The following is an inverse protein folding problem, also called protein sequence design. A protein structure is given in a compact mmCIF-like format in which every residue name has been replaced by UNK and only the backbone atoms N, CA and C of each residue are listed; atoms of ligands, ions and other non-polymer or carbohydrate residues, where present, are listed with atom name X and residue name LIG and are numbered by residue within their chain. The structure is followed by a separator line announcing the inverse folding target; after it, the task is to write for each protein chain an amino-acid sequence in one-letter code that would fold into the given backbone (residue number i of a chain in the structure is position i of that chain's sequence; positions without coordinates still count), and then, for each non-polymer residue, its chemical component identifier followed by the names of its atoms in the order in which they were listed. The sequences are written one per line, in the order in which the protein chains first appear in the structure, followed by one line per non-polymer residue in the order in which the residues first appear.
data_IF_347491522909
#
_entry.id   IF_347491522909
#
_cell.length_a   1.000
_cell.length_b   1.000
_cell.length_c   1.000
_cell.angle_alpha   90.00
_cell.angle_beta   90.00
_cell.angle_gamma   90.00
#
_symmetry.space_group_name_H-M   'P 1'
#
loop_
_entity.id
_entity.type
_entity.pdbx_description
1 polymer ?
#
# COMPACT_ATOMS: atom_id res chain seq x y z
N UNK A 1 -17.07 0.48 27.30
CA UNK A 1 -16.15 1.49 27.60
C UNK A 1 -15.10 1.32 26.68
N UNK A 2 -14.40 2.29 26.13
CA UNK A 2 -13.07 2.14 25.50
C UNK A 2 -11.87 1.72 26.33
N UNK A 3 -11.11 0.88 26.08
CA UNK A 3 -9.71 0.42 27.05
C UNK A 3 -8.97 1.55 27.09
N UNK A 4 -8.20 1.81 28.08
CA UNK A 4 -7.00 2.80 27.99
C UNK A 4 -5.91 2.56 26.55
N UNK A 5 -5.69 1.72 26.37
CA UNK A 5 -4.56 1.40 25.04
C UNK A 5 -5.42 2.50 23.95
N UNK A 6 -6.71 1.72 23.56
CA UNK A 6 -7.37 2.27 22.84
C UNK A 6 -7.92 4.10 22.41
N UNK A 7 -8.15 4.94 23.83
CA UNK A 7 -8.10 6.01 23.79
C UNK A 7 -6.36 6.47 23.70
N UNK A 8 -5.23 6.08 24.12
CA UNK A 8 -4.20 6.03 24.23
C UNK A 8 -3.62 6.12 21.84
N UNK A 9 -3.89 5.28 21.41
CA UNK A 9 -4.02 4.91 19.89
C UNK A 9 -4.74 6.09 19.52
N UNK A 10 -6.08 6.22 19.64
CA UNK A 10 -6.67 7.15 19.34
C UNK A 10 -6.56 8.77 19.50
N UNK A 11 -5.49 9.23 20.61
CA UNK A 11 -4.66 10.10 21.12
C UNK A 11 -3.59 10.86 19.99
N UNK A 12 -2.80 9.52 20.08
CA UNK A 12 -1.27 9.75 19.42
C UNK A 12 -1.32 9.25 17.64
N UNK A 13 -2.55 8.64 17.15
CA UNK A 13 -2.35 8.63 15.62
C UNK A 13 -2.23 9.82 14.92
N UNK A 14 -2.64 11.09 15.76
CA UNK A 14 -2.22 12.51 14.47
C UNK A 14 -1.10 13.07 14.98
N UNK A 15 -0.54 13.29 15.86
CA UNK A 15 1.03 13.69 16.28
C UNK A 15 1.95 12.55 15.81
N UNK A 16 1.75 11.30 15.58
CA UNK A 16 2.69 10.07 15.14
C UNK A 16 2.64 9.90 13.45
N UNK A 17 1.76 10.34 13.26
CA UNK A 17 1.58 10.51 11.83
C UNK A 17 2.20 11.92 11.27
N UNK A 18 1.95 12.67 11.90
CA UNK A 18 2.62 14.29 11.28
C UNK A 18 4.48 14.24 11.54
N UNK A 19 4.49 13.70 12.70
CA UNK A 19 6.12 12.99 12.91
C UNK A 19 6.72 12.07 11.74
N UNK A 20 5.82 11.28 11.34
CA UNK A 20 6.70 10.15 10.05
C UNK A 20 6.10 10.85 8.65
N UNK A 21 5.44 11.74 8.87
CA UNK A 21 5.60 12.52 7.60
C UNK A 21 6.64 13.80 7.43
N UNK A 22 6.81 14.18 8.42
CA UNK A 22 7.83 14.87 8.43
C UNK A 22 9.48 14.49 8.77
N UNK A 23 9.88 12.92 8.58
CA UNK A 23 10.67 12.17 8.80
C UNK A 23 10.74 11.60 7.50
N UNK A 24 10.02 11.23 6.92
CA UNK A 24 9.95 11.14 5.31
C UNK A 24 9.99 12.20 4.33
N UNK A 25 9.37 13.30 4.53
CA UNK A 25 9.78 14.76 3.88
C UNK A 25 10.91 15.07 4.08
N UNK A 26 12.13 15.27 5.07
CA UNK A 26 13.36 15.14 5.95
C UNK A 26 14.16 14.33 4.92
N UNK A 27 14.07 13.24 5.14
CA UNK A 27 14.82 12.07 4.23
C UNK A 27 14.70 12.19 3.20
N UNK A 28 13.41 12.32 2.45
CA UNK A 28 13.16 13.05 0.62
C UNK A 28 13.87 14.00 0.22
N UNK A 29 14.11 14.77 0.58
CA UNK A 29 14.86 15.87 1.02
C UNK A 29 16.32 15.98 0.84
N UNK A 30 16.71 15.18 1.61
CA UNK A 30 17.74 15.07 2.09
C UNK A 30 18.69 14.32 1.06
N UNK A 31 18.23 12.85 0.82
CA UNK A 31 18.18 11.72 -0.32
C UNK A 31 18.38 12.49 -1.76
N UNK A 32 17.99 13.82 -1.80
CA UNK A 32 17.73 14.09 -2.98
C UNK A 32 19.00 14.86 -3.52
N UNK A 33 19.36 16.00 -2.43
CA UNK A 33 20.37 16.78 -2.32
C UNK A 33 21.63 15.81 -2.24
N UNK A 34 21.45 14.95 -2.00
CA UNK A 34 22.75 13.79 -1.91
C UNK A 34 22.71 13.19 -3.57
N UNK A 35 21.82 13.03 -4.08
CA UNK A 35 21.69 12.46 -5.51
C UNK A 35 22.30 13.68 -6.41
N UNK A 36 22.05 15.06 -6.02
CA UNK A 36 22.09 16.01 -7.38
C UNK A 36 23.62 16.66 -7.37
N UNK A 37 23.96 16.95 -5.81
CA UNK A 37 25.21 17.24 -6.07
C UNK A 37 26.31 16.21 -5.89
N UNK A 38 27.31 15.76 -6.57
CA UNK A 38 28.24 15.05 -6.74
C UNK A 38 29.26 15.00 -5.94
N UNK A 39 29.51 16.67 -5.41
CA UNK A 39 30.64 17.33 -4.28
C UNK A 39 30.83 16.38 -3.22
N UNK A 40 31.92 16.07 -3.28
CA UNK A 40 32.71 15.45 -2.05
C UNK A 40 31.92 15.91 -0.39
N UNK A 41 30.64 14.97 0.48
CA UNK A 41 30.30 15.75 1.07
C UNK A 41 31.50 15.82 2.39
N UNK A 42 31.17 17.04 3.00
CA UNK A 42 32.22 17.62 3.99
C UNK A 42 30.98 16.40 5.31
N UNK A 43 32.45 15.70 5.99
CA UNK A 43 31.90 14.77 7.24
C UNK A 43 30.72 15.74 8.06
N UNK A 44 30.72 17.04 8.17
CA UNK A 44 30.27 18.26 8.50
C UNK A 44 28.76 18.52 8.38
N UNK A 45 28.28 17.78 7.35
CA UNK A 45 27.01 17.85 6.44
C UNK A 45 26.36 16.39 6.89
N UNK A 46 27.24 15.46 6.70
CA UNK A 46 26.19 14.21 7.12
C UNK A 46 26.22 14.38 8.55
N UNK A 47 27.35 14.98 9.24
CA UNK A 47 27.24 15.04 10.98
C UNK A 47 25.57 15.42 11.28
N UNK A 48 25.33 16.86 10.70
CA UNK A 48 24.48 17.47 10.72
C UNK A 48 22.95 16.55 10.78
N UNK A 49 23.14 16.23 9.47
CA UNK A 49 21.89 15.08 9.23
C UNK A 49 21.79 14.14 10.04
N UNK A 50 22.73 13.23 10.59
CA UNK A 50 22.73 12.34 11.53
C UNK A 50 22.24 12.49 12.76
N UNK A 51 22.38 13.80 13.14
CA UNK A 51 22.23 14.70 14.78
C UNK A 51 20.74 14.66 14.20
N UNK A 52 20.48 15.40 13.21
CA UNK A 52 18.98 16.24 13.13
C UNK A 52 17.61 14.61 12.83
N UNK A 53 18.35 13.46 12.21
CA UNK A 53 17.21 12.37 12.58
C UNK A 53 17.18 12.18 13.88
N UNK A 54 18.49 11.91 13.95
CA UNK A 54 18.13 10.96 15.70
C UNK A 54 17.57 12.11 16.48
N UNK A 55 17.74 13.12 16.48
CA UNK A 55 16.99 14.64 17.38
C UNK A 55 15.08 14.30 16.59
N UNK A 56 14.80 13.50 15.80
CA UNK A 56 13.31 13.42 15.52
C UNK A 56 12.69 11.99 16.21
N UNK A 57 13.80 11.20 16.65
CA UNK A 57 13.81 9.73 17.29
C UNK A 57 12.95 10.15 18.78
N UNK A 58 13.40 10.93 19.45
CA UNK A 58 12.49 10.54 20.73
C UNK A 58 11.26 10.74 20.86
N UNK A 59 10.66 11.53 19.73
CA UNK A 59 9.17 11.44 20.08
C UNK A 59 8.43 9.46 19.76
N UNK A 60 9.11 8.81 19.02
CA UNK A 60 8.60 7.11 18.98
C UNK A 60 9.41 6.76 20.05
N UNK A 61 10.84 6.84 20.52
CA UNK A 61 10.57 6.49 21.75
C UNK A 61 9.76 6.33 23.18
N UNK A 62 9.22 8.03 22.87
CA UNK A 62 8.55 8.26 23.93
C UNK A 62 7.00 7.52 24.00
N UNK A 63 6.81 7.31 23.01
CA UNK A 63 5.01 6.30 22.81
C UNK A 63 5.55 4.82 22.96
N UNK A 64 6.73 4.61 22.37
CA UNK A 64 7.43 3.00 22.72
C UNK A 64 6.88 2.52 24.62
N UNK A 65 7.73 3.67 24.80
CA UNK A 65 7.96 3.53 26.70
C UNK A 65 6.06 4.27 27.10
N UNK A 66 5.51 4.17 26.73
CA UNK A 66 4.26 4.94 26.71
C UNK A 66 3.69 3.49 26.52
N UNK A 67 3.44 2.82 25.89
CA UNK A 67 3.02 1.71 25.36
C UNK A 67 3.24 0.15 26.31
N UNK A 68 4.92 0.62 26.11
CA UNK A 68 5.48 -0.52 27.56
C UNK A 68 4.64 0.13 28.93
N UNK A 69 4.34 1.53 29.77
CA UNK A 69 3.79 1.20 30.49
C UNK A 69 2.69 1.11 30.75
N UNK A 70 2.01 1.10 29.66
CA UNK A 70 0.40 0.88 29.73
C UNK A 70 0.00 -1.05 29.64
N UNK A 71 1.22 -1.75 29.81
CA UNK A 71 1.53 -3.47 29.23
C UNK A 71 0.54 -3.56 28.33
N UNK A 72 0.63 -3.32 27.05
CA UNK A 72 -0.13 -3.87 25.65
C UNK A 72 0.13 -5.01 25.25
N UNK A 73 -0.36 -5.89 25.31
CA UNK A 73 -0.23 -7.15 24.84
C UNK A 73 0.56 -7.17 23.37
N UNK A 74 0.50 -6.26 22.49
CA UNK A 74 1.76 -5.98 21.10
C UNK A 74 2.71 -5.49 21.71
N UNK A 75 3.34 -5.20 22.64
CA UNK A 75 4.49 -3.93 22.69
C UNK A 75 5.62 -4.57 22.34
N UNK A 76 5.83 -5.70 22.04
CA UNK A 76 7.06 -6.04 21.10
C UNK A 76 6.79 -5.08 19.18
N UNK A 77 5.87 -4.91 18.98
CA UNK A 77 5.98 -4.35 17.80
C UNK A 77 6.10 -2.78 18.34
N UNK A 78 6.20 -2.39 18.87
CA UNK A 78 6.39 -0.80 19.06
C UNK A 78 7.61 -0.54 18.83
N UNK A 79 8.80 -1.88 19.18
CA UNK A 79 9.89 -1.26 19.16
C UNK A 79 10.73 -1.36 17.90
N UNK A 80 9.64 -2.31 16.76
CA UNK A 80 9.95 -2.48 15.09
C UNK A 80 9.66 -1.20 14.77
N UNK A 81 8.97 -0.17 14.89
CA UNK A 81 7.78 0.98 15.08
C UNK A 81 9.06 2.31 15.07
N UNK A 82 10.02 1.82 16.37
CA UNK A 82 11.48 2.55 16.48
C UNK A 82 12.52 2.16 15.35
N UNK A 83 12.35 1.04 14.54
CA UNK A 83 13.31 0.87 14.15
C UNK A 83 13.21 1.59 12.30
N UNK A 84 11.87 1.65 12.44
CA UNK A 84 11.42 1.69 11.36
C UNK A 84 10.08 2.83 11.19
N UNK A 85 10.30 4.00 11.68
CA UNK A 85 9.12 5.02 11.85
C UNK A 85 8.22 5.26 10.96
N UNK A 86 8.46 4.69 9.17
CA UNK A 86 7.50 4.84 8.19
C UNK A 86 6.59 4.00 8.29
N UNK A 87 6.83 2.94 8.72
CA UNK A 87 5.95 1.56 9.34
C UNK A 87 4.74 1.79 9.95
N UNK A 88 4.37 2.97 10.38
CA UNK A 88 4.16 2.88 11.77
C UNK A 88 2.86 4.32 10.96
N UNK A 89 3.04 4.45 10.16
CA UNK A 89 1.70 5.51 9.13
C UNK A 89 0.48 4.83 9.27
N UNK A 90 0.39 3.97 9.30
CA UNK A 90 -0.86 2.61 8.77
C UNK A 90 -1.17 1.34 10.19
N UNK A 91 -0.75 2.23 11.23
CA UNK A 91 -0.75 0.88 12.60
C UNK A 91 -1.76 0.03 12.80
N UNK A 92 -2.13 -0.91 12.86
CA UNK A 92 -3.55 -1.66 12.93
C UNK A 92 -3.33 -1.53 14.96
N UNK A 93 -4.39 -1.23 15.09
CA UNK A 93 -4.88 -1.27 16.76
C UNK A 93 -4.43 -1.84 17.59
N UNK A 94 -3.71 -1.56 18.83
CA UNK A 94 -2.95 -2.93 19.83
C UNK A 94 -4.00 -3.11 20.82
N UNK A 95 -4.85 -3.07 20.63
CA UNK A 95 -6.00 -4.51 21.41
C UNK A 95 -6.05 -5.54 20.18
N UNK A 96 -6.72 -5.10 19.70
CA UNK A 96 -7.32 -6.29 18.83
C UNK A 96 -6.26 -6.91 16.88
N UNK A 97 -6.29 -5.45 16.53
CA UNK A 97 -4.73 -5.34 15.37
C UNK A 97 -6.28 -5.57 13.92
N UNK A 98 -7.48 -5.35 14.69
CA UNK A 98 -8.35 -5.26 13.27
C UNK A 98 -8.85 -3.93 12.96
N UNK A 99 -8.76 -3.13 13.54
CA UNK A 99 -8.93 -1.72 13.04
C UNK A 99 -7.81 -0.82 12.53
N UNK A 100 -7.51 -0.26 11.49
CA UNK A 100 -6.12 0.97 11.39
C UNK A 100 -6.86 2.04 10.99
N UNK A 101 -6.42 2.82 11.69
CA UNK A 101 -6.34 4.55 11.15
C UNK A 101 -5.38 5.12 10.29
N UNK A 102 -6.58 5.27 9.48
CA UNK A 102 -6.52 6.42 8.30
C UNK A 102 -6.32 7.50 8.17
N UNK A 103 -5.36 8.67 7.46
CA UNK A 103 -5.31 9.84 7.63
C UNK A 103 -6.90 10.96 7.26
N UNK A 104 -7.04 10.23 5.91
CA UNK A 104 -8.60 10.26 5.60
C UNK A 104 -9.82 9.93 6.24
N UNK A 105 -9.70 8.26 5.85
CA UNK A 105 -10.47 7.89 6.57
C UNK A 105 -11.01 7.46 7.71
N UNK A 106 -10.44 7.69 8.92
CA UNK A 106 -10.27 7.23 10.34
C UNK A 106 -9.81 6.65 10.67
N UNK A 107 -10.76 5.72 11.73
CA UNK A 107 -10.47 4.60 11.98
C UNK A 107 -11.64 3.54 11.80
N UNK A 108 -10.86 2.61 10.58
CA UNK A 108 -11.83 1.66 9.82
C UNK A 108 -11.47 0.35 10.36
N UNK A 109 -12.48 -0.66 10.33
CA UNK A 109 -12.29 -2.17 10.38
C UNK A 109 -10.91 -2.30 8.91
N UNK A 110 -10.02 -3.29 8.85
CA UNK A 110 -9.73 -4.08 7.85
C UNK A 110 -10.34 -5.24 7.27
N UNK A 111 -11.33 -4.72 6.33
CA UNK A 111 -11.70 -5.73 5.47
C UNK A 111 -11.05 -5.85 4.27
N UNK A 112 -11.57 -6.44 3.43
CA UNK A 112 -11.17 -6.83 1.83
C UNK A 112 -12.12 -5.38 0.66
N UNK A 113 -12.82 -5.36 1.37
CA UNK A 113 -13.79 -3.60 1.14
C UNK A 113 -13.19 -2.26 1.06
N UNK A 114 -12.37 -2.22 2.26
CA UNK A 114 -11.36 -1.55 2.65
C UNK A 114 -10.38 -1.27 1.86
N UNK A 115 -9.79 -2.57 1.23
CA UNK A 115 -8.15 -2.47 0.39
C UNK A 115 -8.40 -2.30 -0.70
N UNK A 116 -10.12 -2.48 -1.18
CA UNK A 116 -10.18 -2.44 -2.97
C UNK A 116 -10.42 -0.82 -2.80
N UNK A 117 -11.53 -0.08 -1.44
CA UNK A 117 -11.69 1.38 -1.55
C UNK A 117 -9.94 1.88 -1.55
N UNK A 118 -9.14 1.92 -0.90
CA UNK A 118 -7.94 2.35 -0.52
C UNK A 118 -6.91 2.21 -2.07
N UNK A 119 -7.02 0.77 -2.71
CA UNK A 119 -6.79 0.79 -3.77
C UNK A 119 -7.10 1.67 -5.16
N UNK A 120 -8.20 2.10 -4.66
CA UNK A 120 -8.93 3.10 -5.93
C UNK A 120 -8.85 4.27 -5.50
N UNK A 121 -8.43 4.75 -4.89
CA UNK A 121 -8.59 6.18 -3.92
C UNK A 121 -6.93 6.28 -3.96
N UNK A 122 -5.88 5.52 -4.21
CA UNK A 122 -5.11 5.81 -4.59
C UNK A 122 -3.95 5.64 -5.66
N UNK A 123 -4.68 4.89 -6.32
CA UNK A 123 -4.79 4.66 -8.12
C UNK A 123 -5.06 6.02 -8.67
N UNK A 124 -5.56 7.20 -8.59
CA UNK A 124 -5.50 8.11 -9.40
C UNK A 124 -4.21 8.96 -9.32
N UNK A 125 -3.24 9.44 -7.57
CA UNK A 125 -2.77 9.91 -7.28
C UNK A 125 -1.71 9.17 -7.80
N UNK A 126 -1.49 7.70 -7.67
CA UNK A 126 -0.31 7.28 -8.54
C UNK A 126 -0.08 7.53 -9.57
N UNK A 127 -1.07 7.68 -10.58
CA UNK A 127 -1.40 7.68 -11.94
C UNK A 127 -0.75 9.22 -12.63
N UNK A 128 -1.30 10.18 -11.43
CA UNK A 128 -0.91 11.99 -11.61
C UNK A 128 0.74 11.69 -11.15
N UNK A 129 1.15 11.32 -10.65
CA UNK A 129 2.62 11.37 -9.52
C UNK A 129 3.99 10.49 -10.88
N UNK A 130 2.98 9.41 -11.21
CA UNK A 130 3.78 8.31 -12.53
C UNK A 130 3.46 9.35 -13.68
N UNK A 131 2.17 10.22 -14.26
CA UNK A 131 3.17 10.97 -15.09
C UNK A 131 4.01 12.45 -15.00
N UNK A 132 3.80 13.03 -13.80
CA UNK A 132 4.28 13.88 -13.21
C UNK A 132 5.93 13.99 -13.46
N UNK A 133 6.45 12.70 -13.35
CA UNK A 133 7.90 12.10 -13.14
C UNK A 133 8.13 12.30 -14.81
N UNK A 134 7.32 12.31 -15.88
CA UNK A 134 8.55 12.41 -17.33
C UNK A 134 8.47 13.76 -17.49
N UNK A 135 7.71 14.73 -17.42
CA UNK A 135 7.90 16.20 -17.89
C UNK A 135 8.96 16.66 -16.67
N UNK A 136 9.41 16.01 -15.33
CA UNK A 136 10.71 16.43 -15.11
C UNK A 136 12.12 15.73 -15.35
N UNK A 137 12.08 14.92 -15.99
CA UNK A 137 13.13 13.69 -16.53
C UNK A 137 13.16 14.46 -17.70
N UNK A 138 12.13 14.66 -18.48
CA UNK A 138 12.35 15.43 -19.71
C UNK A 138 13.13 16.83 -19.52
N UNK A 139 12.59 17.24 -18.30
CA UNK A 139 13.53 18.61 -18.33
C UNK A 139 14.97 18.34 -17.62
N UNK A 140 14.91 16.89 -16.96
CA UNK A 140 16.73 17.16 -16.32
C UNK A 140 17.80 16.27 -17.58
N UNK A 141 16.98 15.85 -19.02
CA UNK A 141 17.55 15.17 -19.96
C UNK A 141 17.44 16.91 -21.10
N UNK A 142 16.94 17.30 -21.45
CA UNK A 142 16.84 17.95 -22.30
C UNK A 142 17.63 19.32 -22.36
N UNK A 143 17.24 19.77 -21.00
CA UNK A 143 17.80 20.73 -20.33
C UNK A 143 18.48 21.48 -19.37
N UNK A 144 19.76 20.32 -19.35
CA UNK A 144 20.56 19.79 -18.84
C UNK A 144 21.75 21.11 -18.36
N UNK A 145 21.99 21.32 -19.47
CA UNK A 145 22.59 22.61 -19.69
C UNK A 145 21.95 24.24 -18.63
N UNK A 146 21.04 24.24 -19.38
CA UNK A 146 19.79 25.46 -18.56
C UNK A 146 19.80 25.33 -17.37
N UNK A 147 19.53 24.46 -16.73
CA UNK A 147 19.66 23.53 -14.97
C UNK A 147 20.60 23.83 -14.31
N UNK A 148 22.05 24.17 -15.08
CA UNK A 148 23.05 24.45 -14.68
C UNK A 148 23.35 25.96 -14.42
N UNK A 149 22.73 26.62 -15.38
CA UNK A 149 22.30 27.75 -15.56
C UNK A 149 21.65 28.43 -14.58
N UNK A 150 20.70 28.30 -14.28
CA UNK A 150 19.45 28.61 -13.51
C UNK A 150 19.06 28.16 -12.52
N UNK A 151 19.39 28.02 -11.48
CA UNK A 151 19.43 27.84 -10.33
C UNK A 151 18.03 27.32 -9.59
N UNK A 152 17.11 28.66 -9.48
CA UNK A 152 15.65 28.11 -9.32
C UNK A 152 14.74 27.14 -10.18
N UNK A 153 15.19 26.70 -11.52
CA UNK A 153 14.53 25.72 -12.22
C UNK A 153 15.37 24.42 -11.39
N UNK A 154 16.76 24.25 -11.36
CA UNK A 154 16.95 23.57 -10.87
C UNK A 154 16.36 22.69 -9.24
N UNK A 155 16.29 23.64 -8.26
CA UNK A 155 15.28 23.34 -7.32
C UNK A 155 13.89 23.29 -7.20
N UNK A 156 13.34 23.85 -8.47
CA UNK A 156 11.96 22.90 -8.97
C UNK A 156 11.67 21.73 -9.11
N UNK A 157 12.86 21.86 -10.01
CA UNK A 157 13.28 19.85 -10.72
C UNK A 157 13.74 19.06 -9.56
N UNK A 158 14.45 19.72 -8.45
CA UNK A 158 15.06 18.07 -7.45
C UNK A 158 13.42 17.77 -6.39
N UNK A 159 12.58 19.62 -6.19
CA UNK A 159 11.57 19.58 -5.45
C UNK A 159 10.82 18.96 -5.99
N UNK A 160 10.21 18.23 -7.20
CA UNK A 160 9.50 17.75 -7.69
C UNK A 160 10.16 15.95 -7.41
N UNK A 161 10.55 15.96 -7.64
CA UNK A 161 11.47 14.55 -7.59
C UNK A 161 11.72 13.80 -5.98
N UNK A 162 11.44 15.16 -4.90
CA UNK A 162 11.31 15.10 -3.66
C UNK A 162 10.06 14.37 -3.17
N UNK A 163 8.98 15.52 -3.80
CA UNK A 163 7.40 15.28 -3.48
C UNK A 163 7.33 13.89 -4.55
N UNK A 164 7.52 13.60 -5.69
CA UNK A 164 6.87 11.90 -6.49
C UNK A 164 7.44 11.22 -5.52
N UNK A 165 8.96 11.24 -5.36
CA UNK A 165 9.41 10.27 -4.06
C UNK A 165 8.23 10.06 -2.74
N UNK A 166 8.46 11.14 -2.30
CA UNK A 166 7.40 11.40 -1.20
C UNK A 166 5.96 10.70 -1.00
N UNK A 167 5.37 10.98 -2.46
CA UNK A 167 3.85 10.43 -2.63
C UNK A 167 4.19 9.04 -2.96
N UNK A 168 5.11 8.32 -3.35
CA UNK A 168 5.31 6.45 -4.06
C UNK A 168 5.82 6.11 -2.54
N UNK A 169 6.21 6.40 -1.42
CA UNK A 169 6.89 5.86 -0.62
C UNK A 169 5.56 5.98 0.50
N UNK A 170 4.39 7.33 1.04
CA UNK A 170 3.50 7.28 1.61
C UNK A 170 2.60 6.30 0.83
N UNK A 171 2.60 5.93 -0.02
CA UNK A 171 1.31 5.20 -1.19
C UNK A 171 1.41 4.15 -0.85
N UNK A 172 2.75 3.14 -1.04
CA UNK A 172 3.69 1.99 -0.57
C UNK A 172 3.46 1.78 0.53
N UNK A 173 3.73 2.72 2.00
CA UNK A 173 3.67 2.01 3.17
C UNK A 173 1.69 2.39 3.63
N UNK A 174 1.04 2.84 2.78
CA UNK A 174 -0.53 2.30 3.51
C UNK A 174 -0.59 1.21 3.24
N UNK A 175 -0.79 1.18 1.87
CA UNK A 175 -0.91 -0.21 0.99
C UNK A 175 -0.32 -1.26 1.88
N UNK A 176 0.96 -1.48 1.79
CA UNK A 176 1.27 -2.29 2.50
C UNK A 176 1.27 -2.62 4.16
N UNK A 177 0.88 -2.13 4.56
CA UNK A 177 0.11 -1.94 6.06
C UNK A 177 -0.81 -2.67 5.78
N UNK A 178 -1.93 -2.29 5.42
CA UNK A 178 -3.44 -3.22 5.29
C UNK A 178 -3.16 -4.46 4.64
N UNK A 179 -2.59 -4.76 3.72
CA UNK A 179 -2.10 -6.27 3.37
C UNK A 179 -1.92 -7.21 4.24
N UNK A 180 -2.45 -7.93 5.08
CA UNK A 180 -2.48 -9.53 5.57
C UNK A 180 -1.10 -10.02 5.46
N UNK A 181 -0.64 -10.42 3.91
CA UNK A 181 0.18 -10.57 3.41
C UNK A 181 1.07 -10.15 2.89
N UNK A 182 1.97 -9.80 3.63
CA UNK A 182 2.99 -8.81 3.26
C UNK A 182 4.24 -9.35 2.45
N UNK A 183 4.67 -10.47 2.00
CA UNK A 183 5.56 -10.81 1.11
C UNK A 183 4.97 -11.04 -0.17
N UNK A 184 3.86 -11.16 -0.10
CA UNK A 184 2.52 -11.69 -1.83
C UNK A 184 2.98 -10.56 -2.06
N UNK A 185 2.54 -9.30 -1.20
CA UNK A 185 2.31 -7.30 -1.81
C UNK A 185 3.73 -7.38 -2.25
N UNK A 186 4.30 -7.49 -1.82
CA UNK A 186 6.30 -6.94 -2.25
C UNK A 186 6.42 -7.83 -3.38
N UNK A 187 5.97 -8.80 -3.56
CA UNK A 187 6.73 -9.68 -5.26
C UNK A 187 5.46 -8.98 -5.85
N UNK A 188 3.95 -8.70 -5.42
CA UNK A 188 3.77 -8.31 -6.83
C UNK A 188 4.16 -6.47 -7.22
N UNK A 189 4.28 -5.92 -5.82
CA UNK A 189 4.55 -4.64 -6.27
C UNK A 189 6.23 -3.85 -6.18
N UNK A 190 6.63 -5.05 -6.44
CA UNK A 190 8.39 -5.00 -6.64
C UNK A 190 9.33 -4.37 -7.34
N UNK A 191 8.49 -3.41 -8.17
CA UNK A 191 9.20 -2.06 -8.93
C UNK A 191 8.72 -0.80 -7.86
N UNK A 192 7.90 -0.96 -6.80
CA UNK A 192 7.69 0.07 -6.33
C UNK A 192 8.12 0.55 -5.15
N UNK A 193 8.87 -1.26 -4.82
CA UNK A 193 9.96 -1.06 -3.20
C UNK A 193 10.82 -0.69 -4.28
N UNK A 194 11.22 -1.22 -5.64
CA UNK A 194 12.88 -0.69 -5.83
C UNK A 194 13.12 0.96 -6.24
N UNK A 195 12.25 1.66 -6.96
CA UNK A 195 11.70 3.10 -6.85
C UNK A 195 12.40 3.82 -5.59
N UNK A 196 11.36 3.18 -4.29
CA UNK A 196 11.61 3.53 -3.24
C UNK A 196 12.84 3.59 -2.23
N UNK A 197 13.55 2.01 -2.60
CA UNK A 197 14.78 1.55 -2.05
C UNK A 197 16.07 2.04 -2.81
N UNK A 198 16.03 2.13 -4.44
CA UNK A 198 17.10 2.93 -5.16
C UNK A 198 17.46 3.88 -4.64
N UNK A 199 17.08 5.02 -4.27
CA UNK A 199 17.53 6.10 -3.94
C UNK A 199 18.28 6.00 -2.47
N UNK A 200 17.59 5.33 -1.24
CA UNK A 200 18.05 4.54 -0.25
C UNK A 200 19.61 3.74 -0.14
N UNK A 201 19.62 3.05 -1.19
CA UNK A 201 20.94 2.18 -1.22
C UNK A 201 21.84 3.28 -1.69
N UNK A 202 21.84 4.26 -2.89
CA UNK A 202 22.95 5.12 -3.04
C UNK A 202 23.31 6.06 -1.94
N UNK A 203 22.49 6.09 -1.21
CA UNK A 203 21.91 7.10 0.02
C UNK A 203 22.53 6.23 1.13
N UNK A 204 22.59 5.13 1.65
CA UNK A 204 23.34 3.88 2.42
C UNK A 204 24.88 3.77 2.30
N UNK A 205 25.20 3.70 0.95
CA UNK A 205 26.54 3.76 0.86
C UNK A 205 27.35 4.69 0.98
N UNK A 206 26.91 6.31 0.80
CA UNK A 206 27.67 7.53 1.05
C UNK A 206 27.58 7.19 2.50
N UNK A 207 26.78 6.85 3.22
CA UNK A 207 27.19 6.67 4.43
C UNK A 207 28.36 5.38 5.17
N UNK A 208 28.60 4.85 4.14
CA UNK A 208 29.08 3.84 4.58
C UNK A 208 30.90 4.38 3.93
N UNK A 209 31.64 4.70 5.19
CA UNK A 209 33.33 5.06 5.04
C UNK A 209 34.08 4.30 4.40
N UNK A 210 33.66 3.17 3.93
CA UNK A 210 34.09 2.34 3.05
C UNK A 210 34.78 2.67 1.66
N UNK A 211 36.11 3.10 2.35
CA UNK A 211 37.30 3.47 0.62
C UNK A 211 37.27 1.73 -0.23
N UNK A 212 36.33 1.28 0.19
CA UNK A 212 36.87 -0.32 -0.85
C UNK A 212 35.37 -0.48 -1.94
N UNK A 213 34.61 0.50 -2.74
CA UNK A 213 33.59 0.03 -3.77
C UNK A 213 34.16 1.48 -4.31
N UNK A 214 34.94 1.68 -5.34
CA UNK A 214 35.03 2.23 -6.55
C UNK A 214 33.69 1.89 -7.49
N UNK A 215 32.49 2.05 -7.47
CA UNK A 215 31.51 1.55 -8.14
C UNK A 215 30.97 3.54 -8.23
N UNK A 216 31.81 4.64 -8.63
CA UNK A 216 31.27 5.71 -9.55
C UNK A 216 30.22 5.65 -10.29
N UNK A 217 30.05 4.62 -11.00
CA UNK A 217 29.17 4.37 -11.94
C UNK A 217 27.69 4.22 -12.15
N UNK A 218 27.37 4.19 -10.55
CA UNK A 218 26.02 3.86 -10.08
C UNK A 218 24.97 4.90 -10.01
N UNK A 219 25.52 5.54 -9.84
CA UNK A 219 24.52 7.06 -9.53
C UNK A 219 24.09 7.39 -10.91
N UNK A 220 24.87 7.50 -12.12
CA UNK A 220 24.51 7.38 -13.67
C UNK A 220 23.06 6.03 -13.87
N UNK A 221 23.68 4.28 -13.79
CA UNK A 221 22.45 3.58 -13.98
C UNK A 221 20.87 3.56 -13.11
N UNK A 222 21.13 4.71 -11.53
CA UNK A 222 20.28 5.28 -11.19
C UNK A 222 19.29 5.81 -11.27
N UNK A 223 19.43 6.80 -12.22
CA UNK A 223 18.99 7.68 -13.18
C UNK A 223 18.44 7.11 -14.55
N UNK A 224 19.02 6.24 -15.11
CA UNK A 224 18.25 5.56 -16.06
C UNK A 224 17.19 4.19 -15.65
N UNK A 225 17.92 3.80 -14.76
CA UNK A 225 16.64 2.71 -13.50
C UNK A 225 15.79 3.51 -12.98
N UNK A 226 15.72 4.26 -12.97
CA UNK A 226 14.43 5.31 -12.71
C UNK A 226 13.56 5.38 -14.04
N UNK A 227 14.11 5.41 -15.02
CA UNK A 227 13.44 5.59 -16.21
C UNK A 227 12.93 4.61 -16.77
N UNK A 228 13.43 3.47 -16.38
CA UNK A 228 12.89 2.09 -16.96
C UNK A 228 11.97 1.60 -15.69
N UNK A 229 11.78 1.88 -14.58
CA UNK A 229 10.97 1.75 -13.57
C UNK A 229 9.47 1.80 -13.72
N UNK A 230 10.30 3.47 -13.87
CA UNK A 230 9.03 4.43 -14.70
C UNK A 230 8.02 3.54 -16.00
N UNK A 231 9.11 3.44 -16.87
CA UNK A 231 8.33 2.86 -18.19
C UNK A 231 7.44 1.93 -17.82
N UNK A 232 7.42 0.69 -17.26
CA UNK A 232 6.71 -0.33 -15.92
C UNK A 232 5.76 0.19 -15.50
N UNK A 233 5.88 1.33 -14.69
CA UNK A 233 4.70 1.96 -14.40
C UNK A 233 3.76 2.79 -14.46
N UNK A 234 4.17 3.48 -15.50
CA UNK A 234 3.24 4.35 -17.07
C UNK A 234 2.71 2.85 -17.70
N UNK A 235 3.12 1.91 -17.99
CA UNK A 235 2.52 1.23 -18.86
C UNK A 235 1.69 0.66 -18.70
N UNK A 236 1.89 -0.02 -16.84
CA UNK A 236 1.06 -0.64 -16.13
C UNK A 236 -0.34 0.49 -15.70
N UNK A 237 0.18 1.78 -15.52
CA UNK A 237 -1.00 2.71 -15.47
C UNK A 237 -1.51 3.13 -16.96
N UNK A 238 -0.99 2.91 -17.43
CA UNK A 238 -2.35 3.20 -19.28
C UNK A 238 -2.77 1.94 -19.58
N UNK A 239 -2.45 0.75 -19.03
CA UNK A 239 -2.86 -0.80 -18.87
C UNK A 239 -4.48 -0.29 -17.72
N UNK A 240 -3.67 0.04 -17.13
CA UNK A 240 -4.92 0.51 -15.87
C UNK A 240 -5.99 1.58 -16.24
N UNK A 241 -5.33 2.24 -17.08
CA UNK A 241 -5.94 3.65 -17.89
C UNK A 241 -6.91 2.83 -19.17
N UNK A 242 -6.26 1.81 -19.68
CA UNK A 242 -7.32 1.41 -20.63
C UNK A 242 -8.58 0.59 -19.57
N UNK A 243 -8.32 0.25 -19.13
CA UNK A 243 -8.71 -0.74 -17.99
C UNK A 243 -10.17 0.28 -17.15
N UNK A 244 -9.45 1.06 -16.88
CA UNK A 244 -10.31 2.47 -15.73
C UNK A 244 -11.21 2.91 -16.92
N UNK A 245 -10.53 3.15 -18.20
CA UNK A 245 -11.43 4.08 -19.78
C UNK A 245 -12.49 2.85 -19.67
N UNK A 246 -12.13 1.37 -20.35
CA UNK A 246 -13.20 0.31 -20.03
C UNK A 246 -13.70 -0.08 -19.11
N UNK A 247 -13.74 0.52 -18.16
CA UNK A 247 -13.95 -0.10 -16.74
C UNK A 247 -15.46 1.43 -16.59
N UNK A 248 -15.31 2.66 -16.82
CA UNK A 248 -15.60 4.24 -16.58
C UNK A 248 -16.44 3.97 -18.07
N UNK A 249 -16.01 3.04 -19.34
CA UNK A 249 -17.08 3.46 -20.41
C UNK A 249 -18.28 2.07 -19.59
N UNK A 250 -17.81 0.98 -18.64
CA UNK A 250 -19.24 0.26 -18.57
C UNK A 250 -19.92 0.97 -17.67
N UNK A 251 -20.46 1.40 -18.20
CA UNK A 251 -22.08 2.53 -17.65
C UNK A 251 -22.42 1.63 -16.33
N UNK A 252 -22.54 2.41 -14.94
CA UNK A 252 -23.30 1.53 -14.17
C UNK A 252 -24.27 1.39 -14.55
N UNK A 253 -25.24 1.17 -15.53
CA UNK A 253 -26.19 0.65 -16.06
C UNK A 253 -25.75 -0.77 -16.58
N UNK A 254 -24.90 -0.65 -17.20
CA UNK A 254 -24.39 -1.70 -18.35
C UNK A 254 -23.86 -2.90 -17.20
N UNK A 255 -23.08 -2.32 -15.99
CA UNK A 255 -22.74 -3.70 -14.69
C UNK A 255 -24.20 -4.09 -14.14
N UNK A 256 -25.03 -3.42 -13.96
CA UNK A 256 -26.09 -3.50 -13.36
C UNK A 256 -27.25 -4.44 -14.58
N UNK A 257 -27.26 -3.84 -15.46
CA UNK A 257 -27.84 -5.30 -16.62
C UNK A 257 -26.64 -6.82 -16.62
N UNK A 258 -25.68 -6.80 -16.15
CA UNK A 258 -25.19 -7.65 -16.24
C UNK A 258 -25.81 -8.75 -15.27
N UNK A 259 -25.41 -7.85 -13.99
CA UNK A 259 -25.83 -8.54 -12.55
C UNK A 259 -27.20 -9.42 -12.62
N UNK A 260 -27.91 -8.48 -13.34
CA UNK A 260 -29.33 -8.53 -13.30
C UNK A 260 -29.64 -10.12 -14.33
N UNK A 261 -29.02 -9.83 -15.24
CA UNK A 261 -28.43 -11.57 -16.19
C UNK A 261 -28.28 -12.50 -15.51
N UNK A 262 -27.30 -12.27 -14.77
CA UNK A 262 -26.75 -12.64 -13.74
C UNK A 262 -27.79 -13.95 -12.53
N UNK A 263 -28.51 -12.80 -12.41
CA UNK A 263 -29.52 -13.32 -11.16
C UNK A 263 -30.35 -13.84 -11.84
N UNK A 264 -31.08 -13.66 -13.29
CA UNK A 264 -31.99 -14.24 -14.09
C UNK A 264 -31.77 -15.71 -14.39
N UNK A 265 -30.49 -16.70 -14.64
CA UNK A 265 -29.67 -17.63 -14.53
C UNK A 265 -29.63 -18.37 -13.43
N UNK A 266 -29.08 -17.85 -12.43
CA UNK A 266 -28.63 -18.49 -11.19
C UNK A 266 -30.28 -18.58 -10.84
N UNK A 267 -31.36 -17.94 -10.90
CA UNK A 267 -32.35 -18.09 -10.25
C UNK A 267 -33.70 -19.65 -11.74
N UNK A 268 -32.79 -19.46 -12.62
CA UNK A 268 -33.31 -20.84 -13.91
C UNK A 268 -32.62 -22.12 -13.00
N UNK A 269 -31.20 -21.95 -12.70
CA UNK A 269 -30.74 -23.37 -12.11
C UNK A 269 -31.48 -23.62 -10.70
N UNK A 270 -31.94 -22.70 -9.69
CA UNK A 270 -32.92 -23.02 -8.62
C UNK A 270 -34.20 -23.46 -9.15
N UNK A 271 -35.14 -22.65 -10.21
CA UNK A 271 -36.14 -23.78 -10.29
C UNK A 271 -36.18 -25.06 -11.02
N UNK A 272 -34.90 -25.09 -11.24
CA UNK A 272 -34.77 -26.69 -12.13
C UNK A 272 -34.23 -27.25 -11.02
N UNK A 273 -33.13 -26.98 -10.25
CA UNK A 273 -33.17 -27.96 -8.95
C UNK A 273 -34.17 -28.16 -7.99
N UNK A 274 -35.09 -27.41 -7.76
CA UNK A 274 -36.39 -27.45 -6.92
C UNK A 274 -37.33 -28.38 -7.57
N UNK A 275 -37.67 -28.32 -8.93
CA UNK A 275 -37.97 -29.50 -9.78
C UNK A 275 -37.63 -30.92 -10.02
N UNK A 276 -36.34 -30.79 -10.18
CA UNK A 276 -35.42 -31.73 -9.65
C UNK A 276 -35.27 -32.88 -8.36
N UNK A 277 -35.91 -31.71 -7.53
CA UNK A 277 -36.01 -32.39 -6.05
C UNK A 277 -37.44 -32.86 -6.12
N UNK A 278 -38.14 -31.97 -6.54
CA UNK A 278 -40.16 -32.44 -6.62
C UNK A 278 -40.28 -33.84 -7.38
N UNK A 279 -39.43 -33.85 -8.15
CA UNK A 279 -39.59 -35.40 -9.25
C UNK A 279 -39.24 -36.45 -8.30
N UNK A 280 -37.88 -36.23 -7.59
CA UNK A 280 -37.50 -37.08 -6.50
C UNK A 280 -38.43 -37.52 -5.69
N UNK A 281 -38.70 -36.60 -4.78
CA UNK A 281 -39.95 -36.65 -3.71
C UNK A 281 -41.04 -37.25 -4.22
N UNK A 282 -41.72 -37.07 -5.82
CA UNK A 282 -42.49 -37.34 -5.86
C UNK A 282 -42.03 -39.52 -7.01
N UNK A 283 -40.63 -39.46 -6.67
CA UNK A 283 -40.56 -40.66 -7.15
C UNK A 283 -40.29 -41.61 -5.42
N UNK A 284 -39.92 -40.83 -4.28
CA UNK A 284 -40.13 -41.24 -2.95
C UNK A 284 -41.15 -41.86 -2.47
N UNK A 285 -41.90 -40.91 -2.71
CA UNK A 285 -43.71 -40.88 -2.19
C UNK A 285 -44.31 -42.30 -2.78
N UNK A 286 -44.21 -43.10 -4.20
CA UNK A 286 -44.94 -43.68 -4.18
C UNK A 286 -43.56 -44.97 -4.07
N UNK A 287 -42.58 -45.19 -3.59
CA UNK A 287 -41.79 -46.25 -2.98
C UNK A 287 -42.21 -46.05 -1.56
N UNK A 288 -42.78 -45.25 -0.67
CA UNK A 288 -42.99 -44.96 0.73
C UNK A 288 -44.68 -46.11 0.68
N UNK A 289 -45.32 -45.74 -0.20
CA UNK A 289 -46.56 -45.98 -0.29
C UNK A 289 -47.15 -47.61 -0.79
N UNK A 290 -46.52 -48.10 -1.35
CA UNK A 290 -45.82 -49.02 -1.86
C UNK A 290 -45.20 -50.10 -0.78
N UNK A 291 -44.20 -49.86 0.06
CA UNK A 291 -43.44 -50.28 1.25
C UNK A 291 -44.38 -50.82 1.91
N UNK A 292 -44.96 -49.41 2.74
CA UNK A 292 -46.16 -49.33 3.66
C UNK A 292 -47.27 -50.46 3.47
N UNK A 293 -47.81 -50.37 2.19
CA UNK A 293 -49.13 -51.24 1.59
C UNK A 293 -48.66 -52.74 1.80
N UNK A 294 -47.33 -53.41 1.42
CA UNK A 294 -46.78 -54.44 1.50
C UNK A 294 -46.64 -54.80 3.27
N UNK A 295 -46.25 -54.05 3.73
CA UNK A 295 -45.90 -54.71 5.18
C UNK A 295 -47.14 -55.11 6.12
N UNK A 296 -48.42 -54.23 5.69
CA UNK A 296 -49.76 -54.07 5.71
C UNK A 296 -50.25 -55.61 5.49
N UNK A 297 -50.25 -55.94 4.30
CA UNK A 297 -50.80 -57.63 3.67
C UNK A 297 -49.47 -58.41 4.61
N UNK A 298 -48.18 -58.42 4.68
CA UNK A 298 -47.72 -59.71 5.13
C UNK A 298 -47.46 -59.73 7.13
N UNK A 299 -47.98 -58.79 7.55
CA UNK A 299 -48.38 -58.81 8.72
C UNK A 299 -50.32 -59.24 9.21
N UNK A 300 -50.72 -59.27 8.04
CA UNK A 300 -51.83 -60.24 7.84
C UNK A 300 -51.90 -61.78 7.51
N UNK A 301 -51.46 -62.09 7.21
CA UNK A 301 -50.81 -63.34 7.00
C UNK A 301 -49.89 -63.99 8.16
N UNK A 302 -49.76 -63.70 9.25
CA UNK A 302 -48.87 -64.12 10.73
C UNK A 302 -50.07 -64.32 11.75
#
# INVERSE_FOLDING_TARGET
MKSTTQKSDEILAVPMFLATVAILSFFALTVQEFMTREEHLSVTRLMIFFWLTMAMYPIFWIESLWHFAIDSPRKWRTLFACALPPLRLARRDMEDGSRMWLPILGWRHIDEDLHEEVERDLSVPMIIVAVMILPLLAIDFVWAAQLEQHRWLQVVVETGYSITWLAFTMEFIVMFSIVDKKILYLKAHWVDLLIICLPLIAFLRAFRLTHLVRLQNVTRATRVYRMRGLALRVWRGLLAMDVISRLARMSPEAKIETLRKLIQEKQQEIDGLEGEIADLETQIKPASESNAANKLREGEAA
#
